data_IF_059219009699
#
_entry.id   IF_059219009699
#
_cell.length_a   1.000
_cell.length_b   1.000
_cell.length_c   1.000
_cell.angle_alpha   90.00
_cell.angle_beta   90.00
_cell.angle_gamma   90.00
#
_symmetry.space_group_name_H-M   'P 1'
#
loop_
_entity.id
_entity.type
_entity.pdbx_description
1 polymer ?
#
# COMPACT_ATOMS: atom_id res chain seq x y z
N UNK A 1 15.05 -22.37 7.08
CA UNK A 1 13.32 -22.30 7.35
C UNK A 1 13.34 -21.53 8.65
N UNK A 2 13.25 -21.93 9.56
CA UNK A 2 13.18 -20.98 10.50
C UNK A 2 13.23 -19.19 10.06
N UNK A 3 14.58 -19.03 9.52
CA UNK A 3 14.66 -17.44 9.43
C UNK A 3 13.80 -17.25 8.54
N UNK A 4 13.70 -17.67 7.28
CA UNK A 4 12.67 -17.60 5.79
C UNK A 4 11.40 -17.36 6.18
N UNK A 5 10.94 -18.36 7.39
CA UNK A 5 9.43 -17.80 7.87
C UNK A 5 9.59 -17.07 9.00
N UNK A 6 10.51 -16.75 9.67
CA UNK A 6 10.63 -15.43 10.09
C UNK A 6 10.47 -13.95 9.57
N UNK A 7 10.97 -13.97 8.67
CA UNK A 7 11.17 -12.91 7.42
C UNK A 7 9.77 -12.79 6.54
N UNK A 8 9.34 -13.96 6.02
CA UNK A 8 8.09 -13.67 6.02
C UNK A 8 6.86 -12.97 6.72
N UNK A 9 6.86 -13.53 8.02
CA UNK A 9 6.35 -13.09 8.97
C UNK A 9 6.12 -11.47 8.90
N UNK A 10 7.40 -11.36 9.09
CA UNK A 10 8.00 -9.77 9.67
C UNK A 10 7.29 -8.86 8.05
N UNK A 11 7.44 -9.20 7.21
CA UNK A 11 7.41 -8.75 6.11
C UNK A 11 5.62 -8.52 5.85
N UNK A 12 4.67 -9.77 6.28
CA UNK A 12 3.43 -9.72 6.63
C UNK A 12 2.98 -8.61 7.50
N UNK A 13 3.83 -9.04 9.03
CA UNK A 13 2.93 -7.63 10.07
C UNK A 13 3.70 -6.21 9.49
N UNK A 14 4.46 -5.80 8.32
CA UNK A 14 5.20 -4.57 7.99
C UNK A 14 3.92 -4.52 6.84
N UNK A 15 3.40 -5.23 6.21
CA UNK A 15 2.46 -4.78 5.02
C UNK A 15 1.03 -4.73 5.46
N UNK A 16 0.51 -5.28 6.70
CA UNK A 16 -0.71 -4.92 7.68
C UNK A 16 -0.50 -3.82 8.35
N UNK A 17 0.52 -3.54 8.61
CA UNK A 17 0.58 -2.33 9.45
C UNK A 17 -0.21 -0.44 8.70
N UNK A 18 0.20 -0.38 7.39
CA UNK A 18 -0.46 0.72 6.73
C UNK A 18 -2.28 0.26 6.60
N UNK A 19 -3.17 -0.89 6.42
CA UNK A 19 -4.52 -1.37 6.43
C UNK A 19 -5.21 -1.30 7.31
N UNK A 20 -3.82 -1.36 8.60
CA UNK A 20 -5.00 -1.73 9.98
C UNK A 20 -5.15 -0.38 9.99
N UNK A 21 -4.16 0.97 10.19
CA UNK A 21 -3.95 2.16 10.56
C UNK A 21 -5.09 3.05 9.73
N UNK A 22 -4.84 2.75 8.57
CA UNK A 22 -6.01 3.23 7.41
C UNK A 22 -7.48 2.75 8.27
N UNK A 23 -7.81 1.30 8.62
CA UNK A 23 -9.11 1.22 8.98
C UNK A 23 -9.17 2.14 10.52
N UNK A 24 -8.37 2.09 11.13
CA UNK A 24 -8.38 3.59 12.46
C UNK A 24 -8.42 4.74 11.90
N UNK A 25 -8.63 4.98 10.89
CA UNK A 25 -8.83 6.47 10.74
C UNK A 25 -7.52 7.56 9.86
N UNK A 26 -6.39 6.45 10.20
CA UNK A 26 -5.09 7.47 10.04
C UNK A 26 -5.43 7.65 8.33
N UNK A 27 -5.54 8.43 7.80
CA UNK A 27 -5.11 9.63 6.38
C UNK A 27 -3.68 9.52 6.11
N UNK A 28 -2.94 8.54 5.62
CA UNK A 28 -1.92 8.37 4.73
C UNK A 28 -1.94 8.27 3.17
N UNK A 29 -0.89 8.72 2.27
CA UNK A 29 -0.92 8.96 1.46
C UNK A 29 0.64 9.33 0.72
N UNK A 30 1.00 7.73 -0.39
CA UNK A 30 2.56 7.78 -0.38
C UNK A 30 2.57 8.57 -1.89
N UNK A 31 3.72 9.26 -1.71
CA UNK A 31 4.07 10.13 -2.76
C UNK A 31 4.57 9.11 -3.90
N UNK A 32 3.63 9.45 -5.40
CA UNK A 32 3.84 8.95 -6.66
C UNK A 32 5.25 9.20 -7.25
N UNK A 33 6.19 9.86 -6.87
CA UNK A 33 7.72 10.12 -6.76
C UNK A 33 9.15 9.83 -5.66
N UNK A 34 8.24 8.90 -4.92
CA UNK A 34 8.93 8.16 -3.62
C UNK A 34 9.73 7.44 -4.22
N UNK A 35 11.01 7.19 -3.45
CA UNK A 35 12.25 5.98 -4.14
C UNK A 35 11.57 4.58 -4.19
N UNK A 36 10.93 4.71 -2.61
CA UNK A 36 10.79 3.17 -2.50
C UNK A 36 9.67 2.65 -3.68
N UNK A 37 8.98 3.57 -4.26
CA UNK A 37 7.79 2.97 -5.15
C UNK A 37 8.35 3.10 -6.11
N UNK A 38 9.39 3.91 -6.88
CA UNK A 38 9.95 3.11 -8.03
C UNK A 38 11.20 1.64 -8.26
N UNK A 39 11.23 1.24 -6.88
CA UNK A 39 11.41 -0.08 -6.58
C UNK A 39 10.45 -1.57 -6.51
N UNK A 40 9.08 -0.85 -6.79
CA UNK A 40 8.28 -1.91 -6.51
C UNK A 40 7.62 -3.10 -7.67
N UNK A 41 8.26 -2.93 -8.49
CA UNK A 41 8.81 -4.30 -9.33
C UNK A 41 9.78 -4.73 -8.62
N UNK A 42 11.04 -4.54 -8.59
CA UNK A 42 11.71 -5.23 -7.37
C UNK A 42 11.11 -5.94 -5.70
N UNK A 43 10.73 -5.29 -5.61
CA UNK A 43 9.58 -5.70 -4.25
C UNK A 43 8.98 -7.29 -4.65
N UNK A 44 8.02 -7.08 -6.14
CA UNK A 44 7.39 -8.01 -6.33
C UNK A 44 8.16 -9.75 -6.71
N UNK A 45 9.52 -9.00 -7.08
CA UNK A 45 10.62 -9.87 -7.76
C UNK A 45 10.69 -10.84 -6.34
N UNK A 46 11.70 -9.89 -5.43
CA UNK A 46 12.11 -10.48 -4.31
C UNK A 46 11.09 -10.95 -3.00
N UNK A 47 10.22 -10.29 -3.35
CA UNK A 47 8.98 -11.14 -2.89
C UNK A 47 8.21 -12.42 -3.29
N UNK A 48 8.66 -13.15 -4.35
CA UNK A 48 8.38 -13.90 -5.62
C UNK A 48 8.98 -14.71 -4.97
N UNK A 49 10.60 -14.68 -5.00
CA UNK A 49 11.48 -15.36 -4.40
C UNK A 49 11.37 -16.09 -3.23
N UNK A 50 11.20 -14.83 -2.44
CA UNK A 50 11.05 -15.65 -1.27
C UNK A 50 9.84 -15.99 -0.59
N UNK A 51 8.83 -16.22 -1.16
CA UNK A 51 7.50 -16.96 -1.23
C UNK A 51 7.78 -18.53 -1.50
N UNK A 52 8.34 -18.18 -2.84
CA UNK A 52 8.47 -19.41 -3.19
C UNK A 52 9.94 -20.16 -2.76
N UNK A 53 11.13 -20.03 -1.41
CA UNK A 53 11.78 -20.45 -1.05
C UNK A 53 10.93 -21.28 0.64
N UNK A 54 10.21 -19.89 0.46
CA UNK A 54 9.43 -20.50 2.15
C UNK A 54 8.38 -21.32 1.78
N UNK A 55 7.70 -22.00 0.62
CA UNK A 55 6.51 -22.44 0.60
C UNK A 55 6.66 -23.70 -0.29
N UNK A 56 7.51 -23.69 -1.72
CA UNK A 56 8.06 -24.61 -2.34
C UNK A 56 8.87 -25.89 -1.67
N UNK A 57 9.62 -25.82 -0.80
CA UNK A 57 9.89 -27.14 0.09
C UNK A 57 8.83 -27.99 0.56
N UNK A 58 7.75 -27.28 1.01
CA UNK A 58 6.47 -27.92 1.28
C UNK A 58 6.40 -28.97 0.36
N UNK A 59 6.07 -28.37 -0.96
CA UNK A 59 5.50 -29.47 -2.32
C UNK A 59 6.63 -30.53 -2.35
N UNK A 60 7.95 -30.17 -2.05
CA UNK A 60 8.90 -30.98 -2.52
C UNK A 60 8.99 -32.09 -1.25
N UNK A 61 8.19 -32.24 -0.29
CA UNK A 61 8.20 -32.98 1.48
C UNK A 61 9.38 -33.28 1.38
N UNK A 62 10.15 -31.68 1.53
CA UNK A 62 11.11 -31.44 2.46
C UNK A 62 10.78 -31.32 3.90
N UNK A 63 10.16 -31.85 4.60
CA UNK A 63 9.56 -31.54 5.96
C UNK A 63 11.01 -32.05 6.37
N UNK A 64 11.01 -31.20 7.94
CA UNK A 64 12.19 -31.87 8.99
C UNK A 64 11.54 -33.21 9.47
N UNK A 65 10.15 -33.17 9.37
CA UNK A 65 9.67 -34.69 10.02
C UNK A 65 9.93 -35.77 8.98
N UNK A 66 10.22 -35.61 8.21
CA UNK A 66 10.14 -36.99 7.13
C UNK A 66 9.36 -38.00 6.96
N UNK A 67 7.79 -36.88 6.94
CA UNK A 67 6.54 -37.39 6.79
C UNK A 67 6.80 -36.63 5.07
N UNK A 68 6.79 -38.00 3.86
CA UNK A 68 6.40 -37.19 2.71
C UNK A 68 4.98 -36.72 3.31
N UNK A 69 4.32 -35.88 2.32
CA UNK A 69 3.00 -34.91 2.34
C UNK A 69 2.55 -35.27 0.63
N UNK A 70 1.81 -36.08 1.30
CA UNK A 70 0.54 -36.46 -0.24
C UNK A 70 -0.03 -34.67 -0.72
N UNK A 71 1.05 -34.70 -1.99
CA UNK A 71 0.34 -32.79 -2.42
C UNK A 71 -0.88 -33.12 -3.54
N UNK A 72 -1.97 -32.98 -2.68
CA UNK A 72 -3.28 -32.91 -3.14
C UNK A 72 -3.45 -31.08 -3.47
N UNK A 73 -4.45 -31.33 -4.18
CA UNK A 73 -4.52 -29.80 -5.00
C UNK A 73 -5.42 -28.94 -3.75
N UNK A 74 -5.88 -29.24 -2.36
CA UNK A 74 -6.11 -27.77 -1.60
C UNK A 74 -4.57 -27.43 -1.01
N UNK A 75 -3.59 -28.34 -0.93
CA UNK A 75 -2.02 -28.32 -0.67
C UNK A 75 -1.56 -27.26 -2.09
N UNK A 76 -1.90 -27.87 -2.64
CA UNK A 76 -1.58 -26.71 -4.39
C UNK A 76 -2.06 -25.25 -4.21
N UNK A 77 -3.24 -25.34 -4.18
CA UNK A 77 -3.89 -23.64 -3.61
C UNK A 77 -3.30 -23.11 -2.61
N UNK A 78 -3.55 -23.65 -1.32
CA UNK A 78 -2.79 -23.44 -0.12
C UNK A 78 -1.58 -22.64 -0.74
N UNK A 79 -0.40 -23.21 -1.16
CA UNK A 79 1.06 -22.75 -1.29
C UNK A 79 0.78 -21.42 -2.28
N UNK A 80 -0.15 -21.66 -3.67
CA UNK A 80 -0.16 -20.28 -4.89
C UNK A 80 -0.31 -19.22 -3.59
N UNK A 81 -1.38 -19.75 -3.18
CA UNK A 81 -2.09 -18.10 -2.24
C UNK A 81 -1.18 -17.82 -1.44
N UNK A 82 -0.09 -18.29 -0.34
CA UNK A 82 1.24 -18.07 -0.01
C UNK A 82 2.38 -17.42 -0.54
N UNK A 83 2.05 -18.04 -2.03
CA UNK A 83 3.10 -17.24 -2.72
C UNK A 83 2.73 -16.06 -2.68
N UNK A 84 1.50 -15.50 -3.28
CA UNK A 84 1.12 -14.52 -4.11
C UNK A 84 0.45 -13.55 -3.23
N UNK A 85 0.31 -13.75 -1.48
CA UNK A 85 0.33 -13.02 -0.52
C UNK A 85 1.71 -12.62 -0.30
N UNK A 86 2.65 -13.71 -0.36
CA UNK A 86 3.89 -12.69 0.12
C UNK A 86 4.50 -11.65 -1.08
N UNK A 87 4.21 -12.29 -2.15
CA UNK A 87 4.59 -10.74 -2.71
C UNK A 87 3.87 -9.90 -3.00
N UNK A 88 2.56 -10.00 -2.77
CA UNK A 88 1.70 -9.02 -2.42
C UNK A 88 2.31 -7.73 -1.06
N UNK A 89 2.09 -8.47 -0.48
CA UNK A 89 2.84 -8.31 1.31
C UNK A 89 4.26 -7.52 0.87
N UNK A 90 5.15 -7.98 0.31
CA UNK A 90 6.22 -7.46 0.08
C UNK A 90 6.13 -6.54 -0.85
N UNK A 91 5.33 -6.19 -1.75
CA UNK A 91 4.50 -4.87 -2.57
C UNK A 91 4.03 -3.81 -1.27
N UNK A 92 3.95 -4.22 -0.80
CA UNK A 92 2.68 -3.38 0.49
C UNK A 92 3.77 -2.82 1.49
N UNK A 93 4.85 -3.60 1.65
CA UNK A 93 5.73 -3.53 2.53
C UNK A 93 6.59 -2.50 2.01
N UNK A 94 7.17 -2.38 1.10
CA UNK A 94 8.39 -1.43 0.42
C UNK A 94 7.38 0.01 -0.61
N UNK A 95 6.52 -0.15 -0.92
CA UNK A 95 5.82 1.09 -1.54
C UNK A 95 4.81 2.00 -1.01
N UNK A 96 4.32 1.20 0.07
CA UNK A 96 3.34 2.15 1.39
C UNK A 96 3.62 1.70 2.42
N UNK A 97 4.62 1.11 3.53
CA UNK A 97 4.84 0.47 4.82
C UNK A 97 6.54 1.62 4.90
N UNK A 98 7.53 1.65 3.83
CA UNK A 98 8.87 2.49 3.99
C UNK A 98 8.56 4.42 3.90
N UNK A 99 7.88 4.36 3.00
CA UNK A 99 7.34 5.94 2.67
C UNK A 99 6.44 6.40 3.84
N UNK A 100 5.68 5.46 4.29
CA UNK A 100 4.96 5.92 5.99
C UNK A 100 5.44 6.11 7.22
N UNK A 101 6.61 5.27 7.00
CA UNK A 101 7.39 5.00 8.41
C UNK A 101 8.65 6.12 8.20
N UNK A 102 9.09 6.47 7.15
CA UNK A 102 9.76 8.01 7.16
C UNK A 102 9.03 8.85 7.06
N UNK A 103 7.97 9.06 6.73
CA UNK A 103 6.86 10.49 6.99
C UNK A 103 6.70 10.44 8.48
N UNK A 104 6.32 9.40 8.99
CA UNK A 104 6.08 9.00 10.33
C UNK A 104 7.23 9.58 11.44
N UNK A 105 8.44 9.39 11.27
CA UNK A 105 9.57 9.39 11.88
C UNK A 105 10.71 11.03 11.56
N UNK A 106 9.91 11.68 9.95
CA UNK A 106 10.33 12.96 9.79
C UNK A 106 9.35 14.12 9.79
N UNK A 107 7.82 13.47 10.17
CA UNK A 107 6.89 14.26 11.05
C UNK A 107 7.14 15.76 10.52
N UNK A 108 7.11 16.28 9.13
CA UNK A 108 7.57 17.85 8.70
C UNK A 108 6.18 18.33 7.92
N UNK A 109 5.89 19.45 7.92
CA UNK A 109 4.87 19.79 7.77
C UNK A 109 5.05 20.19 5.97
N UNK A 110 4.09 19.14 4.95
CA UNK A 110 4.66 18.90 4.20
C UNK A 110 3.48 19.50 2.67
N UNK A 111 2.95 19.31 1.78
CA UNK A 111 1.96 19.91 0.58
C UNK A 111 2.72 19.23 -0.60
N UNK A 112 2.05 18.02 -0.63
CA UNK A 112 2.47 17.05 -1.57
C UNK A 112 1.83 17.43 -3.18
N UNK A 113 1.91 17.79 -4.19
CA UNK A 113 0.41 17.36 -5.26
C UNK A 113 0.26 15.90 -5.83
N UNK A 114 -0.62 15.93 -6.22
CA UNK A 114 -1.31 14.56 -6.48
C UNK A 114 -2.34 14.84 -7.84
N UNK A 115 -2.48 13.95 -8.67
CA UNK A 115 -3.29 14.05 -9.89
C UNK A 115 -4.61 13.79 -9.69
N UNK A 116 -5.88 14.03 -10.00
CA UNK A 116 -7.27 13.99 -9.67
C UNK A 116 -7.78 12.74 -10.85
N UNK A 117 -7.81 11.64 -10.55
CA UNK A 117 -8.29 10.59 -11.41
C UNK A 117 -9.33 10.60 -11.98
N UNK A 118 -10.15 10.35 -10.67
CA UNK A 118 -11.96 10.32 -10.85
C UNK A 118 -12.16 11.09 -9.41
N UNK A 119 -12.54 12.64 -9.98
CA UNK A 119 -13.45 13.77 -9.01
C UNK A 119 -14.76 13.13 -8.10
N UNK A 120 -15.58 11.98 -8.44
CA UNK A 120 -16.87 11.48 -7.73
C UNK A 120 -16.67 9.93 -8.06
N UNK A 121 -15.63 9.96 -6.82
CA UNK A 121 -15.43 8.39 -6.53
C UNK A 121 -16.65 8.18 -5.88
N UNK A 122 -17.83 7.01 -6.42
CA UNK A 122 -18.53 6.27 -5.33
C UNK A 122 -18.05 4.84 -4.92
N UNK A 123 -17.22 4.92 -4.79
CA UNK A 123 -16.34 3.22 -4.10
C UNK A 123 -16.60 3.37 -2.54
N UNK A 124 -16.64 4.32 -1.61
CA UNK A 124 -16.62 4.08 -0.49
C UNK A 124 -18.11 3.85 0.45
N UNK A 125 -18.38 2.89 -0.40
CA UNK A 125 -19.92 2.05 0.15
C UNK A 125 -19.20 1.47 1.96
N UNK A 126 -18.12 1.47 2.05
CA UNK A 126 -17.46 1.36 3.31
C UNK A 126 -17.46 2.71 4.23
N UNK A 127 -18.42 3.22 4.71
CA UNK A 127 -18.31 3.63 6.34
C UNK A 127 -17.55 4.76 6.76
N UNK A 128 -16.31 4.84 5.78
CA UNK A 128 -15.51 5.93 6.94
C UNK A 128 -14.81 7.07 5.75
N UNK A 129 -15.30 7.19 4.65
CA UNK A 129 -14.95 7.97 3.74
C UNK A 129 -16.23 8.45 3.05
N UNK A 130 -17.26 9.23 3.31
CA UNK A 130 -18.07 10.02 2.42
C UNK A 130 -17.31 11.08 1.89
N UNK A 131 -17.63 10.97 0.76
CA UNK A 131 -17.13 12.16 -0.06
C UNK A 131 -15.79 11.81 -0.60
N UNK A 132 -15.40 10.73 -1.10
CA UNK A 132 -13.85 10.44 -1.65
C UNK A 132 -13.59 11.18 -3.12
N UNK A 133 -12.40 11.38 -3.19
CA UNK A 133 -11.78 11.80 -4.80
C UNK A 133 -10.90 10.62 -5.05
N UNK A 134 -10.50 9.87 -5.74
CA UNK A 134 -9.09 9.25 -6.38
C UNK A 134 -8.43 10.02 -7.43
N UNK A 135 -7.61 9.51 -6.95
CA UNK A 135 -5.74 10.33 -7.46
C UNK A 135 -5.02 9.45 -7.68
N UNK A 136 -4.43 9.75 -8.58
CA UNK A 136 -3.30 8.91 -9.67
C UNK A 136 -2.24 8.64 -8.26
N UNK A 137 -1.96 7.81 -7.90
CA UNK A 137 -1.37 7.09 -6.54
C UNK A 137 -0.32 6.15 -6.71
N UNK A 138 0.83 6.02 -6.23
CA UNK A 138 1.56 5.14 -6.21
C UNK A 138 0.91 3.50 -5.82
N UNK A 139 0.18 3.49 -5.19
CA UNK A 139 -0.78 1.88 -4.62
C UNK A 139 -2.11 2.04 -5.28
N UNK A 140 -2.81 0.80 -5.97
CA UNK A 140 -4.49 0.97 -5.83
C UNK A 140 -4.91 0.41 -4.49
N UNK A 141 -4.47 0.85 -3.01
CA UNK A 141 -4.85 0.42 -2.07
C UNK A 141 -4.97 2.12 -1.39
N UNK A 142 -4.43 2.77 -2.29
CA UNK A 142 -4.08 4.29 -1.42
C UNK A 142 -4.07 5.31 -2.66
N UNK A 143 -5.26 5.19 -3.31
CA UNK A 143 -5.53 5.93 -4.75
C UNK A 143 -6.87 6.85 -4.00
N UNK A 144 -7.69 6.61 -3.14
CA UNK A 144 -8.91 6.84 -2.19
C UNK A 144 -8.25 8.31 -1.07
N UNK A 145 -8.86 9.71 -1.66
CA UNK A 145 -8.21 10.94 -0.29
C UNK A 145 -9.77 10.67 0.31
N UNK A 146 -9.71 11.40 1.36
CA UNK A 146 -10.96 11.12 1.98
C UNK A 146 -11.15 12.39 2.66
N UNK A 147 -12.20 12.97 3.36
CA UNK A 147 -12.97 14.11 3.93
C UNK A 147 -12.38 15.58 3.21
N UNK A 148 -12.54 15.40 1.84
CA UNK A 148 -12.87 16.32 0.28
C UNK A 148 -13.78 16.94 1.43
N UNK A 149 -14.68 18.80 0.83
CA UNK A 149 -15.74 19.13 1.09
C UNK A 149 -15.88 18.71 -0.27
N UNK A 150 -17.46 19.17 -0.31
CA UNK A 150 -18.65 18.63 -2.00
C UNK A 150 -18.18 20.40 -2.52
N UNK A 151 -17.95 21.30 -1.86
CA UNK A 151 -17.28 22.46 -2.83
C UNK A 151 -16.26 22.42 -3.69
N UNK A 152 -15.09 22.12 -2.73
CA UNK A 152 -13.75 21.44 -3.53
C UNK A 152 -14.61 20.34 -4.73
N UNK A 153 -15.08 19.33 -4.56
CA UNK A 153 -15.59 18.09 -5.25
C UNK A 153 -16.05 18.48 -6.47
N UNK A 154 -17.31 19.70 -6.69
CA UNK A 154 -17.90 19.55 -7.45
C UNK A 154 -17.26 20.46 -8.75
N UNK A 155 -16.36 20.92 -8.38
CA UNK A 155 -15.50 22.27 -9.24
C UNK A 155 -14.02 21.19 -9.64
N UNK A 156 -13.83 20.00 -9.13
CA UNK A 156 -12.79 19.38 -9.51
C UNK A 156 -12.69 18.46 -11.34
N UNK A 157 -12.02 18.31 -12.24
CA UNK A 157 -11.90 17.72 -12.96
C UNK A 157 -10.95 16.60 -13.25
N UNK A 158 -10.82 16.08 -13.69
CA UNK A 158 -10.00 14.47 -14.58
C UNK A 158 -8.67 15.29 -14.64
N UNK A 159 -7.20 14.70 -14.10
CA UNK A 159 -6.42 15.33 -14.66
C UNK A 159 -5.70 16.94 -13.63
N UNK A 160 -7.01 17.58 -12.85
CA UNK A 160 -6.51 18.47 -11.89
C UNK A 160 -5.47 18.49 -11.04
N UNK A 161 -4.65 19.21 -10.49
CA UNK A 161 -3.40 18.58 -9.32
C UNK A 161 -4.47 19.23 -7.96
N UNK A 162 -4.71 18.59 -7.01
CA UNK A 162 -5.04 18.98 -5.55
C UNK A 162 -3.52 18.52 -5.36
N UNK A 163 -3.55 19.62 -3.80
CA UNK A 163 -2.45 19.33 -2.95
C UNK A 163 -3.19 19.23 -1.66
N UNK A 164 -2.54 17.75 -1.17
CA UNK A 164 -2.59 17.26 0.31
C UNK A 164 -1.62 17.85 1.51
N UNK A 165 -2.12 18.64 2.23
CA UNK A 165 -1.39 19.42 3.48
C UNK A 165 -1.57 17.99 4.39
N UNK A 166 -0.49 18.17 5.45
CA UNK A 166 0.06 17.74 6.77
C UNK A 166 1.13 17.43 7.28
N UNK A 167 1.38 16.58 7.93
CA UNK A 167 2.32 16.09 8.72
C UNK A 167 3.25 14.73 7.79
N UNK A 168 4.28 15.07 7.32
CA UNK A 168 5.37 13.47 6.68
C UNK A 168 6.41 14.02 6.03
N UNK A 169 6.35 13.61 5.00
CA UNK A 169 7.89 14.00 3.74
C UNK A 169 7.80 13.69 3.02
N UNK A 170 8.88 14.44 1.58
CA UNK A 170 8.88 14.25 0.36
C UNK A 170 8.34 12.75 0.12
N UNK A 171 8.31 11.48 1.11
CA UNK A 171 7.75 10.55 0.14
C UNK A 171 6.44 9.75 0.82
N UNK A 172 5.49 11.02 1.25
CA UNK A 172 4.31 10.54 1.64
C UNK A 172 3.74 11.55 2.20
N UNK A 173 2.65 11.88 2.91
CA UNK A 173 2.09 12.49 3.97
C UNK A 173 1.07 12.46 4.61
N UNK A 174 0.51 12.24 5.95
CA UNK A 174 -0.34 11.98 6.47
C UNK A 174 -1.33 13.50 6.85
N UNK A 175 -2.64 12.84 5.70
CA UNK A 175 -2.91 14.45 5.20
C UNK A 175 -4.17 14.76 6.38
N UNK A 176 -4.24 15.95 6.83
CA UNK A 176 -5.54 16.57 7.49
C UNK A 176 -6.28 17.40 6.69
N UNK A 177 -5.82 17.72 5.56
CA UNK A 177 -6.62 19.03 4.49
C UNK A 177 -6.09 18.81 3.05
N UNK A 178 -7.31 19.23 2.11
CA UNK A 178 -7.17 19.15 0.47
C UNK A 178 -7.32 21.09 0.45
N UNK A 179 -6.58 21.20 -0.42
CA UNK A 179 -6.54 22.26 -1.42
C UNK A 179 -6.33 22.22 -2.65
N UNK A 180 -6.82 22.69 -3.97
CA UNK A 180 -6.69 23.10 -4.91
C UNK A 180 -5.40 23.78 -5.41
N UNK A 181 -4.44 23.43 -6.48
CA UNK A 181 -3.37 24.52 -6.30
C UNK A 181 -3.99 25.52 -6.60
N UNK A 182 -3.50 26.81 -6.21
CA UNK A 182 -3.51 28.12 -6.82
C UNK A 182 -2.64 28.27 -7.63
N UNK A 183 -2.69 28.16 -9.30
CA UNK A 183 -1.62 28.94 -10.52
C UNK A 183 -1.56 29.95 -9.23
N UNK A 184 -0.53 30.44 -9.03
CA UNK A 184 0.17 31.36 -8.71
C UNK A 184 0.35 32.20 -10.50
N UNK A 185 -0.46 33.60 -10.46
CA UNK A 185 0.04 34.17 -11.96
C UNK A 185 1.28 34.22 -11.73
#
# INVERSE_FOLDING_TARGET
MALLAALTLLIWAAAMAPVILRWVGVCFMPAADAPPVAYGNVALGAGGVLGALAFVPMMLGLSPSGQRARVGLGMLLALAFGVMITVFSAYMALVVTVPMLHAAIRGEAVALPFRVDNPRDHVSRRGHCRHAISVEAASFLFDNVCGVPDSLREGLQRGQVVTLHGSGSAWGVFYSGVSRRAERP
#
